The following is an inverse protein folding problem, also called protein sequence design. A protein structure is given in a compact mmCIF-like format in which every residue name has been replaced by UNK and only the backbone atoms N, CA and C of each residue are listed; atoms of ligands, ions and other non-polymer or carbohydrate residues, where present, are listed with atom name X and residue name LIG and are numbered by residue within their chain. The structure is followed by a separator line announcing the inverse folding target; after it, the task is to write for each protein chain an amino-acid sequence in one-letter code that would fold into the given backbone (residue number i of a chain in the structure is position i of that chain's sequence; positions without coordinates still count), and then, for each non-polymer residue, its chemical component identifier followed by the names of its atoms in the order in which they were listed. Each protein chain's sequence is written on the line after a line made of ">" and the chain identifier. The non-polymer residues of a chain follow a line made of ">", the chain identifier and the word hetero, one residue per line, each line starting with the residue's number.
data_IF_982132953329
#
_entry.id   IF_982132953329
#
_cell.length_a   1.000
_cell.length_b   1.000
_cell.length_c   1.000
_cell.angle_alpha   90.00
_cell.angle_beta   90.00
_cell.angle_gamma   90.00
#
_symmetry.space_group_name_H-M   'P 1'
#
loop_
_entity.id
_entity.type
_entity.pdbx_description
1 polymer ?
#
# COMPACT_ATOMS: atom_id res chain seq x y z
N UNK A 1 21.05 23.05 38.86
CA UNK A 1 20.90 23.09 37.43
C UNK A 1 20.06 22.35 36.53
N UNK A 2 19.25 23.17 35.66
CA UNK A 2 18.25 22.43 35.36
C UNK A 2 18.63 21.46 33.89
N UNK A 3 17.97 19.96 33.58
CA UNK A 3 18.54 19.49 32.75
C UNK A 3 17.28 19.63 31.48
N UNK A 4 17.48 20.26 30.61
CA UNK A 4 17.08 20.17 29.05
C UNK A 4 17.89 19.56 28.29
N UNK A 5 16.87 18.71 27.47
CA UNK A 5 17.48 18.57 26.09
C UNK A 5 17.49 16.74 26.21
N UNK A 6 16.93 16.07 25.97
CA UNK A 6 16.96 15.13 24.76
C UNK A 6 15.96 14.57 24.65
N UNK A 7 15.10 14.77 24.15
CA UNK A 7 13.73 14.05 23.63
C UNK A 7 14.55 13.07 22.25
N UNK A 8 14.69 11.38 23.67
CA UNK A 8 15.10 10.57 22.74
C UNK A 8 14.08 10.16 21.37
N UNK A 9 14.44 10.56 20.22
CA UNK A 9 13.56 10.09 19.27
C UNK A 9 13.88 8.84 19.12
N UNK A 10 13.11 8.11 19.51
CA UNK A 10 13.50 6.87 18.57
C UNK A 10 13.49 6.64 16.98
N UNK A 11 14.84 6.73 16.39
CA UNK A 11 15.01 6.26 15.50
C UNK A 11 15.01 4.63 15.59
N UNK A 12 13.76 4.50 14.91
CA UNK A 12 13.03 2.55 14.57
C UNK A 12 13.78 3.23 13.13
N UNK A 13 14.92 2.32 12.61
CA UNK A 13 15.58 1.70 11.85
C UNK A 13 14.90 0.79 11.06
N UNK A 14 14.08 1.15 10.31
CA UNK A 14 13.32 0.40 9.60
C UNK A 14 14.11 -0.45 8.74
N UNK A 15 14.41 -1.36 8.79
CA UNK A 15 15.17 -2.34 7.97
C UNK A 15 14.23 -2.97 7.07
N UNK A 16 14.60 -2.35 5.14
CA UNK A 16 14.18 -2.42 4.30
C UNK A 16 13.38 -4.32 4.15
N UNK A 17 12.10 -4.41 4.60
CA UNK A 17 11.64 -5.70 4.41
C UNK A 17 12.38 -6.38 2.99
N UNK A 18 12.66 -7.85 2.64
CA UNK A 18 12.96 -7.87 1.33
C UNK A 18 11.69 -7.76 0.84
N UNK A 19 11.87 -7.20 -0.53
CA UNK A 19 10.71 -7.35 -1.57
C UNK A 19 11.03 -8.37 -2.47
N UNK A 20 9.87 -9.17 -3.14
CA UNK A 20 9.67 -10.19 -3.71
C UNK A 20 8.95 -9.40 -5.13
N UNK A 21 9.46 -9.74 -5.95
CA UNK A 21 8.74 -9.44 -7.37
C UNK A 21 8.22 -10.81 -8.01
N UNK A 22 6.91 -10.61 -8.27
CA UNK A 22 5.73 -11.67 -8.66
C UNK A 22 4.59 -11.34 -9.64
N UNK A 23 4.63 -11.94 -10.50
CA UNK A 23 3.36 -11.59 -11.68
C UNK A 23 2.00 -12.34 -11.13
N UNK A 24 1.53 -11.57 -10.99
CA UNK A 24 -0.40 -11.73 -10.43
C UNK A 24 -1.27 -11.53 -11.35
N UNK A 25 -2.23 -12.75 -11.95
CA UNK A 25 -3.36 -12.03 -12.60
C UNK A 25 -3.90 -11.20 -12.39
N UNK A 26 -4.62 -10.46 -13.16
CA UNK A 26 -5.45 -9.42 -12.72
C UNK A 26 -6.44 -9.51 -11.96
N UNK A 27 -7.80 -10.95 -12.15
CA UNK A 27 -8.85 -11.12 -11.17
C UNK A 27 -8.59 -11.74 -9.86
N UNK A 28 -7.10 -12.25 -9.66
CA UNK A 28 -6.40 -12.68 -8.37
C UNK A 28 -6.10 -11.56 -7.96
N UNK A 29 -5.25 -10.75 -8.42
CA UNK A 29 -5.07 -8.90 -7.58
C UNK A 29 -6.55 -8.20 -6.91
N UNK A 30 -7.41 -8.18 -8.05
CA UNK A 30 -8.77 -7.85 -7.61
C UNK A 30 -9.10 -8.43 -6.17
N UNK A 31 -9.10 -9.60 -6.42
CA UNK A 31 -9.70 -10.38 -4.98
C UNK A 31 -9.43 -10.11 -3.53
N UNK A 32 -7.71 -10.14 -4.01
CA UNK A 32 -6.66 -9.46 -3.01
C UNK A 32 -7.63 -8.10 -2.22
N UNK A 33 -7.70 -7.49 -3.80
CA UNK A 33 -7.51 -5.66 -3.57
C UNK A 33 -9.18 -5.82 -2.58
N UNK A 34 -10.35 -6.34 -3.06
CA UNK A 34 -11.69 -6.35 -2.38
C UNK A 34 -11.72 -6.89 -1.03
N UNK A 35 -10.57 -7.76 -0.22
CA UNK A 35 -10.76 -8.63 0.64
C UNK A 35 -9.85 -7.92 1.63
N UNK A 36 -9.09 -6.69 0.96
CA UNK A 36 -7.91 -5.78 2.17
C UNK A 36 -6.99 -6.04 2.04
N UNK A 37 -6.72 -7.22 1.25
CA UNK A 37 -5.20 -7.83 1.96
C UNK A 37 -3.87 -6.64 1.20
N UNK A 38 -4.35 -6.07 0.08
CA UNK A 38 -3.51 -4.80 -0.36
C UNK A 38 -4.27 -3.84 -0.67
N UNK A 39 -3.20 -3.16 -0.58
CA UNK A 39 -3.21 -1.34 -0.70
C UNK A 39 -2.40 -0.37 -1.68
N UNK A 40 -3.22 0.14 -2.32
CA UNK A 40 -2.36 0.94 -4.08
C UNK A 40 -0.94 1.30 -3.21
N UNK A 41 -1.22 1.85 -2.33
CA UNK A 41 0.42 2.50 -1.68
C UNK A 41 1.25 1.30 -1.62
N UNK A 42 0.86 0.11 -1.82
CA UNK A 42 2.10 -1.28 -1.44
C UNK A 42 2.98 -1.47 -2.85
N UNK A 43 2.32 -0.59 -3.03
CA UNK A 43 2.85 -0.79 -5.13
C UNK A 43 4.04 -0.47 -5.28
N UNK A 44 5.34 -0.82 -5.33
CA UNK A 44 6.44 0.14 -5.79
C UNK A 44 6.86 0.06 -7.05
N UNK A 45 7.06 -1.30 -7.98
CA UNK A 45 6.88 -0.91 -8.90
C UNK A 45 5.74 -1.50 -9.83
N UNK A 46 5.70 -0.52 -10.25
CA UNK A 46 4.58 -0.48 -11.52
C UNK A 46 5.08 0.28 -12.99
N UNK A 47 5.41 -0.59 -14.17
CA UNK A 47 4.82 0.15 -15.30
C UNK A 47 3.86 0.67 -15.90
N UNK A 48 3.51 1.62 -16.53
CA UNK A 48 2.35 2.59 -16.81
C UNK A 48 1.07 2.14 -17.11
N UNK A 49 0.99 0.93 -17.79
CA UNK A 49 -0.02 0.01 -18.18
C UNK A 49 -0.59 -0.69 -16.46
N UNK A 50 0.36 -1.21 -15.83
CA UNK A 50 -0.22 -1.56 -14.30
C UNK A 50 -0.41 -0.45 -13.31
N UNK A 51 0.07 0.46 -13.61
CA UNK A 51 -0.40 1.93 -12.61
C UNK A 51 -1.72 1.82 -13.10
N UNK A 52 -2.66 1.92 -14.51
CA UNK A 52 -3.77 2.35 -14.97
C UNK A 52 -4.92 1.82 -14.68
N UNK A 53 -4.54 0.09 -14.44
CA UNK A 53 -4.88 -1.26 -13.92
C UNK A 53 -5.20 -1.03 -12.33
N UNK A 54 -3.99 -0.74 -11.19
CA UNK A 54 -4.57 -0.57 -10.18
C UNK A 54 -5.07 0.47 -9.63
N UNK A 55 -4.74 1.91 -10.47
CA UNK A 55 -5.33 3.33 -10.03
C UNK A 55 -7.31 2.35 -10.41
N UNK A 56 -7.22 1.92 -11.33
CA UNK A 56 -8.97 1.78 -11.67
C UNK A 56 -9.47 0.64 -10.70
N UNK A 57 -8.79 -0.16 -10.30
CA UNK A 57 -8.97 -1.36 -8.97
C UNK A 57 -9.53 -0.86 -7.66
N UNK A 58 -8.84 0.44 -7.20
CA UNK A 58 -8.89 1.02 -5.91
C UNK A 58 -9.89 2.00 -6.25
N UNK A 59 -10.37 2.89 -7.47
CA UNK A 59 -11.29 3.58 -7.71
C UNK A 59 -12.64 2.98 -7.63
N UNK A 60 -12.25 2.14 -8.03
CA UNK A 60 -13.97 0.79 -8.33
C UNK A 60 -14.18 -0.02 -6.61
N UNK A 61 -13.30 -0.47 -6.17
CA UNK A 61 -13.37 -0.43 -4.82
C UNK A 61 -13.77 0.60 -3.80
N UNK A 62 -12.89 1.93 -3.81
CA UNK A 62 -13.29 2.70 -3.31
C UNK A 62 -14.97 3.60 -3.27
N UNK A 63 -15.43 3.71 -4.17
CA UNK A 63 -16.68 3.22 -5.12
C UNK A 63 -17.95 2.90 -4.32
N UNK A 64 -17.60 1.06 -4.59
CA UNK A 64 -18.27 0.50 -3.76
C UNK A 64 -18.62 0.45 -2.06
N UNK A 65 -16.91 0.64 -1.34
CA UNK A 65 -17.46 1.07 -0.51
C UNK A 65 -18.07 2.46 0.37
N UNK A 66 -18.27 3.18 -0.96
CA UNK A 66 -18.92 4.71 -0.81
C UNK A 66 -20.15 3.89 -1.34
N UNK A 67 -21.08 3.28 -2.00
CA UNK A 67 -22.07 3.12 -2.15
C UNK A 67 -22.76 1.80 -1.02
N UNK A 68 -22.49 1.77 0.01
CA UNK A 68 -22.39 0.77 1.21
C UNK A 68 -22.61 1.88 2.27
N UNK A 69 -22.17 2.61 2.09
CA UNK A 69 -22.50 3.88 3.29
C UNK A 69 -23.89 4.92 3.15
#
# INVERSE_FOLDING_TARGET
>A
MPVEEWESARKIDKQPEPVVQLEIPLSKLEKIFENGGLCAAEFRCMNKQSKLLIQALCLNHCKKRLQQL
#
